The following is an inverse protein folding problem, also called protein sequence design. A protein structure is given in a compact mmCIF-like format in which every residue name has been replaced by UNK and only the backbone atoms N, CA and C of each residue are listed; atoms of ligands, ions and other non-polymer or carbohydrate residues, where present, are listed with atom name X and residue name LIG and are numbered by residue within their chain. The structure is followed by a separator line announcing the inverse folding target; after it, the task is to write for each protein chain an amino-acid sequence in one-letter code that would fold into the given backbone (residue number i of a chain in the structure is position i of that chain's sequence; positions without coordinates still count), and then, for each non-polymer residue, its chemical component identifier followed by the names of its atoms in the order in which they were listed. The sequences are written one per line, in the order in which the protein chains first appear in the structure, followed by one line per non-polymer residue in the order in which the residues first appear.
data_IF_035083268410
#
_entry.id   IF_035083268410
#
_cell.length_a   1.000
_cell.length_b   1.000
_cell.length_c   1.000
_cell.angle_alpha   90.00
_cell.angle_beta   90.00
_cell.angle_gamma   90.00
#
_symmetry.space_group_name_H-M   'P 1'
#
loop_
_entity.id
_entity.type
_entity.pdbx_description
1 polymer ?
#
# COMPACT_ATOMS: atom_id res chain seq x y z
N UNK A 1 13.83 -0.41 -5.94
CA UNK A 1 13.62 -0.68 -4.38
C UNK A 1 13.18 -2.30 -4.59
N UNK A 2 13.64 -2.86 -3.30
CA UNK A 2 13.17 -4.68 -3.57
C UNK A 2 13.00 -5.40 -2.83
N UNK A 3 12.29 -4.35 -1.52
CA UNK A 3 11.27 -5.27 -1.02
C UNK A 3 9.86 -4.23 -0.13
N UNK A 4 8.85 -4.79 -0.13
CA UNK A 4 7.62 -4.34 0.30
C UNK A 4 7.63 -3.80 1.77
N UNK A 5 7.14 -2.51 1.36
CA UNK A 5 7.41 -1.30 2.46
C UNK A 5 5.95 -1.04 3.03
N UNK A 6 4.95 -0.84 4.14
CA UNK A 6 4.32 -0.50 4.65
C UNK A 6 4.26 0.68 5.23
N UNK A 7 3.44 1.63 5.21
CA UNK A 7 3.70 3.01 6.30
C UNK A 7 2.24 2.93 6.97
N UNK A 8 2.65 3.57 8.18
CA UNK A 8 0.75 3.87 8.86
C UNK A 8 0.69 5.53 9.15
N UNK A 9 -0.23 5.70 9.01
CA UNK A 9 -0.27 7.16 8.83
C UNK A 9 -1.62 7.68 9.87
N UNK A 10 -2.19 7.82 11.23
CA UNK A 10 -3.36 8.24 11.94
C UNK A 10 -3.34 8.84 13.10
N UNK A 11 -3.80 9.36 13.76
CA UNK A 11 -3.99 9.76 15.13
C UNK A 11 -4.04 8.80 16.22
N UNK A 12 -2.93 9.13 17.07
CA UNK A 12 -3.29 8.52 18.67
C UNK A 12 -4.29 9.06 19.24
N UNK A 13 -5.43 7.95 18.78
CA UNK A 13 -6.32 8.24 19.87
C UNK A 13 -6.51 7.15 20.63
N UNK A 14 -6.59 7.46 22.16
CA UNK A 14 -6.17 7.69 23.38
C UNK A 14 -7.29 6.90 23.79
N UNK A 15 -8.43 6.45 23.32
CA UNK A 15 -9.85 5.53 23.60
C UNK A 15 -10.03 4.22 22.88
N UNK A 16 -9.64 3.36 23.98
CA UNK A 16 -9.51 2.28 24.38
C UNK A 16 -10.47 1.10 23.26
N UNK A 17 -11.61 2.35 22.12
CA UNK A 17 -13.07 1.11 22.29
C UNK A 17 -13.48 1.75 20.73
N UNK A 18 -12.70 2.60 19.88
CA UNK A 18 -13.47 3.27 18.88
C UNK A 18 -12.53 2.45 17.58
N UNK A 19 -13.42 1.53 16.91
CA UNK A 19 -12.85 1.03 16.15
C UNK A 19 -13.16 2.30 14.79
N UNK A 20 -12.13 2.63 14.08
CA UNK A 20 -11.82 3.34 13.01
C UNK A 20 -11.63 3.10 11.82
N UNK A 21 -12.46 3.71 10.24
CA UNK A 21 -11.82 3.11 9.22
C UNK A 21 -10.45 3.08 8.61
N UNK A 22 -10.01 1.95 8.38
CA UNK A 22 -8.83 1.99 7.46
C UNK A 22 -9.16 2.28 6.13
N UNK A 23 -8.23 3.34 5.40
CA UNK A 23 -7.83 3.25 4.14
C UNK A 23 -6.68 3.04 3.67
N UNK A 24 -6.56 2.21 2.28
CA UNK A 24 -5.51 1.85 1.78
C UNK A 24 -5.54 2.34 0.34
N UNK A 25 -4.81 3.66 -0.19
CA UNK A 25 -4.40 3.59 -1.49
C UNK A 25 -3.85 2.99 -1.79
N UNK A 26 -4.02 2.66 -3.01
CA UNK A 26 -2.74 2.02 -4.10
C UNK A 26 -2.75 2.63 -5.05
N UNK A 27 -1.61 3.01 -5.38
CA UNK A 27 -0.90 3.90 -6.34
C UNK A 27 -0.73 3.05 -7.84
N UNK A 28 -1.61 3.31 -8.80
CA UNK A 28 -1.52 2.43 -10.22
C UNK A 28 -0.03 2.87 -10.91
N UNK A 29 0.64 3.56 -10.25
CA UNK A 29 1.88 3.98 -10.74
C UNK A 29 2.36 4.16 -12.21
N UNK A 30 1.40 4.90 -12.81
CA UNK A 30 1.48 5.06 -14.34
C UNK A 30 1.43 4.07 -15.53
N UNK A 31 0.21 3.43 -15.39
CA UNK A 31 -0.06 1.96 -15.47
C UNK A 31 0.93 0.83 -14.96
N UNK A 32 1.52 0.70 -13.72
CA UNK A 32 2.51 -0.37 -13.05
C UNK A 32 3.83 -0.15 -13.49
N UNK A 33 4.39 0.81 -14.18
CA UNK A 33 5.93 1.08 -14.30
C UNK A 33 6.60 2.07 -13.74
N UNK A 34 6.05 3.09 -13.11
CA UNK A 34 6.72 4.16 -12.55
C UNK A 34 6.04 4.52 -10.84
N UNK A 35 6.26 4.94 -10.02
CA UNK A 35 5.58 5.62 -8.76
C UNK A 35 6.14 5.41 -7.52
N UNK A 36 5.75 5.65 -6.79
CA UNK A 36 6.24 5.31 -5.47
C UNK A 36 5.05 6.49 -4.02
N UNK A 37 4.76 5.82 -3.41
CA UNK A 37 4.23 6.11 -2.03
C UNK A 37 4.66 7.39 -1.26
N UNK A 38 5.61 8.10 -1.48
CA UNK A 38 5.98 9.02 -0.76
C UNK A 38 5.84 10.72 -1.76
N UNK A 39 5.05 10.86 -2.31
CA UNK A 39 4.74 11.85 -3.42
C UNK A 39 3.87 12.95 -2.75
N UNK A 40 4.19 14.64 -2.31
CA UNK A 40 3.83 15.22 -2.13
C UNK A 40 2.50 15.82 -2.13
N UNK A 41 1.48 15.63 -3.01
CA UNK A 41 0.05 15.17 -2.93
C UNK A 41 -0.41 14.16 -2.60
N UNK A 42 0.67 13.14 -2.01
CA UNK A 42 -0.15 12.24 -1.33
C UNK A 42 -0.46 12.88 0.03
N UNK A 43 0.53 13.03 0.98
CA UNK A 43 0.95 14.10 2.08
C UNK A 43 0.03 15.04 2.42
N UNK A 44 -0.71 15.25 1.49
CA UNK A 44 -1.69 16.92 1.61
C UNK A 44 -3.25 15.74 2.03
N UNK A 45 -3.49 14.32 1.04
CA UNK A 45 -4.53 13.68 1.26
C UNK A 45 -4.84 12.97 2.63
N UNK A 46 -3.55 12.49 2.97
CA UNK A 46 -3.18 11.63 4.18
C UNK A 46 -3.86 12.61 5.49
N UNK A 47 -2.81 13.47 5.20
CA UNK A 47 -3.05 14.73 6.58
C UNK A 47 -4.87 14.94 6.60
N UNK A 48 -5.29 15.06 5.47
CA UNK A 48 -6.96 15.77 5.73
C UNK A 48 -7.95 14.18 6.12
N UNK A 49 -7.44 13.04 5.69
CA UNK A 49 -7.88 12.11 6.08
C UNK A 49 -7.92 11.78 7.65
N UNK A 50 -6.51 11.77 8.22
CA UNK A 50 -5.79 11.69 9.15
C UNK A 50 -6.40 12.54 10.49
N UNK A 51 -7.04 14.06 9.92
CA UNK A 51 -7.77 14.64 10.45
C UNK A 51 -9.42 14.77 10.92
N UNK A 52 -10.06 13.64 10.01
CA UNK A 52 -11.03 12.94 10.05
C UNK A 52 -11.07 11.91 10.46
N UNK A 53 -10.23 11.44 11.37
CA UNK A 53 -10.50 10.10 12.18
C UNK A 53 -10.52 8.64 11.72
N UNK A 54 -9.92 8.88 10.48
CA UNK A 54 -9.39 7.67 9.34
C UNK A 54 -7.77 7.59 9.13
N UNK A 55 -7.79 5.82 9.52
CA UNK A 55 -6.41 5.50 9.46
C UNK A 55 -5.67 5.34 8.29
N UNK A 56 -4.78 5.81 7.45
CA UNK A 56 -4.63 5.74 6.42
C UNK A 56 -3.11 4.66 6.05
N UNK A 57 -3.06 3.77 4.89
CA UNK A 57 -2.10 2.48 5.21
C UNK A 57 -1.31 2.80 3.95
N UNK A 58 -0.02 3.15 3.67
CA UNK A 58 -0.07 3.39 2.40
C UNK A 58 1.13 1.85 2.24
N UNK A 59 1.51 1.53 0.98
CA UNK A 59 2.42 0.12 0.73
C UNK A 59 3.02 0.72 -0.48
N UNK A 60 4.09 -0.13 -0.66
CA UNK A 60 4.82 0.10 -1.66
C UNK A 60 4.90 -1.89 -2.26
N UNK A 61 4.72 -1.53 -3.55
CA UNK A 61 4.53 -2.92 -4.11
C UNK A 61 5.48 -2.85 -5.68
N UNK A 62 5.72 -3.97 -6.24
CA UNK A 62 6.86 -4.31 -7.38
C UNK A 62 6.13 -3.76 -8.43
N UNK A 63 6.56 -2.94 -9.53
CA UNK A 63 6.14 -2.63 -10.43
C UNK A 63 7.48 -2.77 -11.83
N UNK A 64 6.88 -2.24 -12.99
CA UNK A 64 7.43 -3.09 -14.53
C UNK A 64 7.73 -4.84 -14.56
N UNK A 65 8.70 -4.38 -14.80
CA UNK A 65 9.60 -5.92 -15.04
C UNK A 65 9.37 -6.52 -13.80
N UNK A 66 9.80 -5.89 -12.58
CA UNK A 66 10.11 -7.11 -11.87
C UNK A 66 8.78 -7.21 -10.73
N UNK A 67 7.73 -6.74 -11.04
CA UNK A 67 6.53 -6.76 -10.53
C UNK A 67 5.65 -7.67 -11.01
N UNK A 68 5.55 -7.49 -12.94
CA UNK A 68 4.36 -8.05 -14.09
C UNK A 68 5.50 -8.54 -14.66
N UNK A 69 6.91 -9.19 -15.03
CA UNK A 69 7.59 -9.73 -15.51
C UNK A 69 7.23 -11.33 -15.74
N UNK A 70 6.72 -11.92 -17.06
CA UNK A 70 6.12 -13.28 -17.43
C UNK A 70 7.19 -13.96 -18.57
N UNK A 71 7.02 -15.17 -18.39
CA UNK A 71 7.49 -16.06 -19.50
C UNK A 71 6.38 -16.87 -20.41
N UNK A 72 4.99 -16.41 -19.96
CA UNK A 72 3.83 -17.23 -20.77
C UNK A 72 3.96 -18.24 -20.07
N UNK A 73 4.93 -19.59 -19.35
CA UNK A 73 5.20 -20.41 -18.89
C UNK A 73 4.76 -20.59 -17.11
N UNK A 74 4.93 -22.13 -16.64
CA UNK A 74 4.98 -21.81 -15.26
C UNK A 74 6.27 -21.85 -14.61
N UNK A 75 7.02 -21.68 -15.39
CA UNK A 75 8.32 -21.21 -15.06
C UNK A 75 8.89 -20.39 -13.53
N UNK A 76 8.28 -19.33 -14.51
CA UNK A 76 8.09 -18.06 -13.25
C UNK A 76 6.81 -17.57 -12.89
N UNK A 77 6.90 -16.86 -11.66
CA UNK A 77 5.54 -16.90 -11.18
C UNK A 77 5.79 -15.73 -11.47
N UNK A 78 4.59 -14.89 -12.06
CA UNK A 78 3.65 -13.89 -12.81
C UNK A 78 3.34 -13.04 -11.75
N UNK A 79 3.03 -11.87 -11.88
CA UNK A 79 1.86 -10.70 -11.09
C UNK A 79 2.40 -10.88 -9.74
N UNK A 80 4.43 -10.60 -9.56
CA UNK A 80 4.19 -10.59 -8.27
C UNK A 80 4.14 -9.69 -7.55
N UNK A 81 3.91 -8.19 -8.31
CA UNK A 81 3.51 -7.34 -8.04
C UNK A 81 1.79 -7.42 -7.34
N UNK A 82 1.29 -7.77 -7.57
CA UNK A 82 -0.06 -8.15 -7.41
C UNK A 82 0.19 -9.10 -6.11
N UNK A 83 0.73 -9.81 -5.65
CA UNK A 83 0.89 -10.53 -4.85
C UNK A 83 1.74 -9.92 -3.47
N UNK A 84 2.11 -8.78 -3.48
CA UNK A 84 2.78 -7.86 -3.04
C UNK A 84 1.42 -7.22 -2.09
N UNK A 85 0.77 -6.87 -3.01
CA UNK A 85 -0.54 -6.31 -2.87
C UNK A 85 -1.44 -6.69 -1.32
N UNK A 86 -1.60 -8.30 -1.73
CA UNK A 86 -2.08 -9.01 -0.70
C UNK A 86 -1.38 -9.42 -0.44
N UNK A 87 -0.26 -9.50 -0.02
CA UNK A 87 0.58 -9.73 1.47
C UNK A 87 0.32 -8.62 2.39
N UNK A 88 0.52 -7.59 1.65
CA UNK A 88 0.12 -6.36 2.60
C UNK A 88 -1.51 -6.41 3.38
N UNK A 89 -1.82 -6.83 2.34
CA UNK A 89 -3.70 -6.99 3.05
C UNK A 89 -3.92 -7.76 4.04
N UNK A 90 -3.11 -8.65 3.98
CA UNK A 90 -3.05 -9.57 4.63
C UNK A 90 -2.59 -9.54 6.37
N UNK A 91 -0.93 -8.57 6.08
CA UNK A 91 -0.30 -7.83 6.93
C UNK A 91 -1.14 -7.11 7.85
N UNK A 92 -2.12 -6.34 7.15
CA UNK A 92 -2.91 -4.93 7.48
C UNK A 92 -4.49 -5.84 8.30
N UNK A 93 -4.52 -6.73 7.65
CA UNK A 93 -5.92 -7.55 8.81
C UNK A 93 -5.28 -8.14 9.69
N UNK A 94 -4.21 -8.56 9.69
CA UNK A 94 -3.11 -9.54 11.40
C UNK A 94 -3.25 -8.02 12.42
N UNK A 95 -3.00 -6.40 12.09
CA UNK A 95 -2.01 -6.18 12.58
C UNK A 95 -2.60 -4.59 13.16
N UNK A 96 -3.65 -4.02 12.24
CA UNK A 96 -4.07 -2.79 12.34
C UNK A 96 -5.62 -3.93 12.32
#
# INVERSE_FOLDING_TARGET
MTGLEISRWGKIVGTSGTKLSVLIPIDDSNGFSNGGCDQSQEKGIISNLVQRQIVVVTLQYRIGALGFFTTYTNSVQSNLGMLDQVQAMKWIKKWI
#
